data_IF_056329829487
#
_entry.id   IF_056329829487
#
_cell.length_a   1.000
_cell.length_b   1.000
_cell.length_c   1.000
_cell.angle_alpha   90.00
_cell.angle_beta   90.00
_cell.angle_gamma   90.00
#
_symmetry.space_group_name_H-M   'P 1'
#
loop_
_entity.id
_entity.type
_entity.pdbx_description
1 polymer ?
#
# COMPACT_ATOMS: atom_id res chain seq x y z
N UNK A 1 -12.85 -0.84 24.55
CA UNK A 1 -13.38 -1.71 23.57
C UNK A 1 -13.97 -2.32 24.06
N UNK A 2 -14.31 -3.82 25.04
CA UNK A 2 -15.10 -5.07 24.86
C UNK A 2 -15.94 -4.46 26.37
N UNK A 3 -16.30 -3.29 26.71
CA UNK A 3 -16.45 -2.26 27.76
C UNK A 3 -18.62 -2.97 27.71
N UNK A 4 -18.85 -2.87 26.65
CA UNK A 4 -20.33 -2.97 25.98
C UNK A 4 -20.38 -4.49 26.24
N UNK A 5 -19.52 -5.37 25.51
CA UNK A 5 -19.58 -6.70 25.82
C UNK A 5 -19.55 -7.57 27.67
N UNK A 6 -18.86 -6.51 28.22
CA UNK A 6 -18.87 -6.79 29.62
C UNK A 6 -20.29 -6.29 30.50
N UNK A 7 -20.59 -5.40 29.87
CA UNK A 7 -21.78 -4.66 30.42
C UNK A 7 -23.13 -5.88 29.78
N UNK A 8 -23.28 -6.32 28.61
CA UNK A 8 -24.52 -7.09 28.22
C UNK A 8 -24.00 -8.70 28.94
N UNK A 9 -22.51 -8.97 28.89
CA UNK A 9 -22.31 -10.26 29.01
C UNK A 9 -21.68 -10.82 29.96
N UNK A 10 -21.61 -10.13 31.15
CA UNK A 10 -20.74 -10.83 32.36
C UNK A 10 -19.89 -11.61 32.46
N UNK A 11 -20.65 -12.64 32.21
CA UNK A 11 -19.39 -14.09 32.23
C UNK A 11 -18.90 -14.49 30.71
N UNK A 12 -19.31 -13.84 29.86
CA UNK A 12 -18.44 -14.10 28.88
C UNK A 12 -16.92 -14.82 28.55
N UNK A 13 -16.46 -14.94 29.86
CA UNK A 13 -14.98 -15.27 29.82
C UNK A 13 -14.83 -16.56 30.02
N UNK A 14 -16.21 -17.05 30.93
CA UNK A 14 -16.73 -18.79 30.84
C UNK A 14 -16.35 -19.84 29.90
N UNK A 15 -16.68 -18.65 28.68
CA UNK A 15 -16.88 -19.49 27.12
C UNK A 15 -15.69 -18.94 26.54
N UNK A 16 -14.28 -19.04 26.84
CA UNK A 16 -13.49 -18.56 26.57
C UNK A 16 -12.28 -19.20 27.19
N UNK A 17 -11.65 -20.39 26.77
CA UNK A 17 -10.48 -21.24 26.69
C UNK A 17 -9.35 -21.41 26.29
N UNK A 18 -8.06 -20.19 26.87
CA UNK A 18 -6.80 -20.58 26.49
C UNK A 18 -6.13 -21.19 26.31
N UNK A 19 -5.80 -21.37 24.85
CA UNK A 19 -4.77 -23.12 24.95
C UNK A 19 -3.20 -22.26 24.85
N UNK A 20 -2.10 -23.11 25.50
CA UNK A 20 -0.63 -22.94 24.91
C UNK A 20 -0.50 -23.38 24.25
N UNK A 21 0.07 -22.67 22.55
CA UNK A 21 0.57 -22.90 21.32
C UNK A 21 2.15 -21.91 20.90
N UNK A 22 3.27 -22.37 20.56
CA UNK A 22 4.43 -21.95 19.83
C UNK A 22 4.61 -22.21 18.61
N UNK A 23 4.26 -21.26 17.79
CA UNK A 23 4.42 -21.38 16.29
C UNK A 23 5.89 -21.50 16.02
N UNK A 24 6.77 -22.12 16.61
CA UNK A 24 8.41 -22.57 15.62
C UNK A 24 8.48 -23.54 16.55
N UNK A 25 7.63 -24.78 16.96
CA UNK A 25 7.53 -26.21 17.52
C UNK A 25 6.96 -26.72 16.68
N UNK A 26 7.30 -27.87 16.20
CA UNK A 26 6.43 -28.78 15.79
C UNK A 26 4.99 -29.27 16.40
N UNK A 27 3.80 -29.37 15.46
CA UNK A 27 2.62 -29.08 16.70
C UNK A 27 2.34 -28.24 16.93
N UNK A 28 2.71 -27.03 17.19
CA UNK A 28 2.56 -26.02 17.64
C UNK A 28 2.87 -25.89 19.07
N UNK A 29 3.69 -26.98 19.79
CA UNK A 29 3.70 -27.28 20.85
C UNK A 29 2.38 -27.37 22.51
N UNK A 30 1.57 -27.46 21.24
CA UNK A 30 -0.25 -27.91 22.22
C UNK A 30 0.28 -29.01 22.94
N UNK A 31 -0.58 -29.09 24.03
CA UNK A 31 -0.03 -30.27 24.96
C UNK A 31 -1.51 -31.26 24.17
N UNK A 32 -1.11 -32.78 24.45
CA UNK A 32 -1.83 -33.89 23.98
C UNK A 32 -3.08 -33.51 24.16
N UNK A 33 -3.18 -33.19 25.53
CA UNK A 33 -4.23 -33.42 25.38
C UNK A 33 -5.65 -31.96 24.99
N UNK A 34 -4.87 -30.85 25.34
CA UNK A 34 -5.93 -29.47 24.39
C UNK A 34 -5.87 -30.12 23.15
N UNK A 35 -4.67 -30.93 22.29
CA UNK A 35 -4.97 -31.56 20.96
C UNK A 35 -6.11 -32.26 20.73
N UNK A 36 -6.24 -32.97 21.85
CA UNK A 36 -7.61 -34.33 21.58
C UNK A 36 -8.77 -33.45 21.72
N UNK A 37 -9.01 -32.52 22.37
CA UNK A 37 -10.05 -31.47 22.67
C UNK A 37 -10.43 -31.13 21.58
N UNK A 38 -9.42 -30.27 20.98
CA UNK A 38 -9.51 -28.98 19.86
C UNK A 38 -10.04 -30.61 18.37
N UNK A 39 -9.29 -31.58 18.56
CA UNK A 39 -9.73 -31.98 17.70
C UNK A 39 -11.03 -32.75 17.53
N UNK A 40 -11.48 -33.16 18.70
CA UNK A 40 -13.06 -33.44 19.33
C UNK A 40 -13.90 -32.85 19.27
N UNK A 41 -13.98 -31.19 19.41
CA UNK A 41 -15.08 -30.24 19.96
C UNK A 41 -15.15 -29.27 19.19
N UNK A 42 -13.92 -29.32 18.24
CA UNK A 42 -13.39 -27.81 17.45
C UNK A 42 -14.53 -27.77 16.02
N UNK A 43 -15.35 -27.15 15.62
CA UNK A 43 -16.41 -27.01 14.88
C UNK A 43 -15.81 -25.89 13.41
N UNK A 44 -15.25 -25.20 14.05
CA UNK A 44 -15.05 -24.19 13.17
C UNK A 44 -13.41 -23.73 13.66
N UNK A 45 -12.66 -22.96 12.96
CA UNK A 45 -11.39 -22.78 12.80
C UNK A 45 -11.25 -21.84 12.29
N UNK A 46 -10.78 -20.45 13.47
CA UNK A 46 -10.71 -18.52 12.60
C UNK A 46 -8.79 -19.00 12.43
N UNK A 47 -8.24 -19.05 11.24
CA UNK A 47 -6.84 -18.41 11.35
C UNK A 47 -6.81 -17.10 11.09
N UNK A 48 -6.32 -16.58 12.53
CA UNK A 48 -6.23 -15.15 12.28
C UNK A 48 -4.78 -14.40 12.34
N UNK A 49 -4.08 -15.58 12.76
CA UNK A 49 -2.51 -15.18 13.82
C UNK A 49 -1.70 -15.05 12.77
N UNK A 50 -1.22 -13.60 13.31
CA UNK A 50 -0.07 -12.69 12.70
C UNK A 50 0.79 -12.47 13.19
N UNK A 51 2.30 -12.63 13.22
CA UNK A 51 3.10 -12.31 14.21
C UNK A 51 2.95 -10.67 14.29
N UNK A 52 2.64 -10.20 15.15
CA UNK A 52 3.22 -8.54 15.20
C UNK A 52 3.85 -8.12 16.18
N UNK A 53 5.13 -8.64 15.90
CA UNK A 53 6.20 -8.07 16.75
C UNK A 53 6.54 -6.37 17.24
N UNK A 54 5.94 -5.83 17.79
CA UNK A 54 5.86 -4.62 18.78
C UNK A 54 7.13 -4.32 19.54
N UNK A 55 8.22 -4.96 19.58
CA UNK A 55 9.32 -4.92 20.31
C UNK A 55 10.57 -4.62 19.42
N UNK A 56 10.65 -3.26 18.61
CA UNK A 56 11.54 -2.42 17.92
C UNK A 56 11.31 -1.36 18.78
N UNK A 57 12.20 -0.87 19.21
CA UNK A 57 11.94 0.66 19.90
C UNK A 57 12.64 1.38 18.57
N UNK A 58 11.45 2.16 17.51
CA UNK A 58 11.34 3.33 17.24
C UNK A 58 11.34 4.22 17.76
N UNK A 59 12.52 5.03 17.90
CA UNK A 59 12.66 6.08 18.63
C UNK A 59 11.94 7.29 17.44
N UNK A 60 10.27 7.19 17.49
CA UNK A 60 9.34 7.89 17.27
C UNK A 60 8.32 8.22 18.23
N UNK A 61 8.67 7.97 19.41
CA UNK A 61 8.23 8.35 20.80
C UNK A 61 8.60 10.10 21.38
N UNK A 62 8.41 10.10 20.03
CA UNK A 62 8.39 12.26 20.41
C UNK A 62 7.16 12.86 19.71
N UNK A 63 6.44 12.12 19.13
CA UNK A 63 5.49 12.90 18.23
C UNK A 63 4.18 12.07 18.07
N UNK A 64 3.31 11.62 18.93
CA UNK A 64 1.75 10.92 19.50
C UNK A 64 1.33 12.12 19.15
N UNK A 65 1.32 12.91 18.22
CA UNK A 65 0.33 14.03 17.46
C UNK A 65 -0.85 13.25 17.45
N UNK A 66 -1.73 13.61 17.89
CA UNK A 66 -3.20 13.13 17.56
C UNK A 66 -3.65 13.81 16.56
N UNK A 67 -3.09 14.81 15.96
CA UNK A 67 -3.28 15.36 14.54
C UNK A 67 -2.67 14.74 13.38
N UNK A 68 -1.25 13.60 13.64
CA UNK A 68 -1.29 13.00 12.83
C UNK A 68 -2.08 11.35 12.41
N UNK A 69 -2.31 11.29 13.35
CA UNK A 69 -3.60 9.95 13.80
C UNK A 69 -4.90 10.32 12.87
N UNK A 70 -5.17 11.57 13.62
CA UNK A 70 -6.60 11.97 12.87
C UNK A 70 -6.18 12.15 11.21
N UNK A 71 -5.66 12.81 10.76
CA UNK A 71 -5.18 13.12 9.31
C UNK A 71 -5.12 12.25 8.54
N UNK A 72 -4.60 10.96 9.09
CA UNK A 72 -4.21 9.44 8.17
C UNK A 72 -5.74 9.27 8.01
N UNK A 73 -6.79 8.93 9.38
CA UNK A 73 -7.84 8.45 9.28
C UNK A 73 -8.74 9.33 8.99
N UNK A 74 -8.66 10.88 8.77
CA UNK A 74 -9.78 11.50 7.96
C UNK A 74 -9.45 12.04 6.55
N UNK A 75 -8.00 11.62 5.91
CA UNK A 75 -7.70 12.01 4.49
C UNK A 75 -7.51 10.44 3.59
N UNK A 76 -7.18 9.58 4.24
CA UNK A 76 -7.09 8.67 3.41
C UNK A 76 -8.76 7.45 3.65
N UNK A 77 -9.83 7.69 3.08
CA UNK A 77 -11.30 7.68 3.27
C UNK A 77 -10.98 6.40 2.75
N UNK A 78 -10.06 5.12 2.31
CA UNK A 78 -10.43 3.86 1.87
C UNK A 78 -10.72 2.73 3.36
N UNK A 79 -12.14 2.82 3.00
CA UNK A 79 -13.29 2.52 4.06
C UNK A 79 -13.07 3.22 5.31
N UNK A 80 -14.16 3.11 6.17
CA UNK A 80 -13.99 3.53 7.61
C UNK A 80 -13.24 2.56 8.43
N UNK A 81 -12.02 2.60 8.51
CA UNK A 81 -11.12 1.19 9.21
C UNK A 81 -10.32 1.91 9.86
N UNK A 82 -9.89 0.57 10.94
CA UNK A 82 -9.24 1.23 11.86
C UNK A 82 -7.66 0.54 11.79
N UNK A 83 -7.08 1.64 11.45
CA UNK A 83 -5.49 1.03 11.78
C UNK A 83 -4.62 2.11 12.88
N UNK A 84 -4.63 0.27 13.75
CA UNK A 84 -3.77 1.26 14.84
C UNK A 84 -1.91 1.10 15.17
N UNK A 85 -1.91 0.37 13.78
CA UNK A 85 -0.07 0.71 13.87
C UNK A 85 0.48 0.79 12.20
N UNK A 86 1.60 0.90 12.73
CA UNK A 86 2.83 0.40 11.48
C UNK A 86 3.87 -0.26 10.89
N UNK A 87 2.96 -1.83 11.54
CA UNK A 87 3.67 -2.50 11.23
C UNK A 87 3.12 -3.64 10.07
N UNK A 88 3.89 -4.41 9.21
CA UNK A 88 4.01 -5.12 7.98
C UNK A 88 3.40 -3.68 7.25
N UNK A 89 2.67 -4.42 6.01
CA UNK A 89 2.43 -3.32 4.98
C UNK A 89 1.78 -2.44 5.00
N UNK A 90 1.04 -1.85 6.21
CA UNK A 90 0.86 -0.51 6.51
C UNK A 90 2.19 0.35 6.25
N UNK A 91 3.23 -0.03 7.20
CA UNK A 91 4.27 1.03 7.59
C UNK A 91 4.86 1.01 5.87
N UNK A 92 5.32 0.26 5.34
CA UNK A 92 5.42 -0.13 3.93
C UNK A 92 4.29 1.41 3.10
N UNK A 93 2.82 1.03 3.06
CA UNK A 93 2.55 1.53 2.08
C UNK A 93 2.64 3.86 2.70
N UNK A 94 2.75 3.14 3.86
CA UNK A 94 3.58 4.83 4.58
C UNK A 94 4.66 5.59 3.65
N UNK A 95 5.48 4.77 3.97
CA UNK A 95 7.08 5.06 3.62
C UNK A 95 6.95 5.52 1.93
N UNK A 96 6.39 4.68 0.93
CA UNK A 96 5.87 4.84 0.01
C UNK A 96 5.64 6.27 -0.44
N UNK A 97 4.24 6.11 0.69
CA UNK A 97 3.45 7.60 0.57
C UNK A 97 4.26 9.09 0.70
N UNK A 98 5.33 8.42 1.88
CA UNK A 98 6.21 9.86 1.69
C UNK A 98 7.43 10.25 0.83
N UNK A 99 7.30 9.11 -0.19
CA UNK A 99 8.73 8.90 -0.77
C UNK A 99 9.67 8.54 -0.48
N UNK A 100 9.86 7.93 0.73
CA UNK A 100 11.08 7.02 1.38
C UNK A 100 11.14 5.64 0.60
N UNK A 101 10.22 4.85 -0.13
CA UNK A 101 10.26 3.67 -0.49
C UNK A 101 10.11 4.20 -2.06
N UNK A 102 10.88 3.54 -2.86
CA UNK A 102 10.60 3.99 -4.66
C UNK A 102 10.66 2.99 -5.38
N UNK A 103 11.20 1.95 -5.17
CA UNK A 103 11.21 0.17 -5.50
C UNK A 103 10.85 -0.68 -4.63
N UNK A 104 10.31 -1.58 -5.25
CA UNK A 104 10.24 -3.17 -4.47
C UNK A 104 10.35 -4.01 -5.61
N UNK A 105 10.87 -4.96 -4.47
CA UNK A 105 10.89 -6.32 -5.67
C UNK A 105 9.72 -7.17 -5.13
N UNK A 106 8.88 -7.34 -6.54
CA UNK A 106 8.03 -7.79 -6.34
C UNK A 106 6.97 -8.05 -7.96
N UNK A 107 6.72 -9.50 -8.01
CA UNK A 107 6.55 -9.60 -9.73
C UNK A 107 5.43 -8.84 -9.53
N UNK A 108 4.67 -8.03 -10.67
CA UNK A 108 3.20 -6.95 -10.50
C UNK A 108 2.18 -8.18 -11.27
N UNK A 109 2.49 -9.47 -12.04
CA UNK A 109 1.37 -9.78 -12.23
C UNK A 109 0.76 -11.02 -11.08
N UNK A 110 1.69 -11.02 -9.83
CA UNK A 110 0.95 -11.94 -8.76
C UNK A 110 0.05 -11.47 -8.22
N UNK A 111 -0.81 -11.94 -7.29
CA UNK A 111 -2.27 -11.64 -6.69
C UNK A 111 -1.69 -11.20 -5.47
N UNK A 112 -2.06 -10.26 -5.17
CA UNK A 112 -1.69 -9.31 -3.79
C UNK A 112 -3.27 -9.83 -2.69
N UNK A 113 -3.02 -10.51 -2.09
CA UNK A 113 -4.24 -10.81 -0.97
C UNK A 113 -4.23 -10.15 0.51
N UNK A 114 -4.18 -8.73 -0.36
CA UNK A 114 -4.43 -7.77 0.87
C UNK A 114 -6.23 -7.99 1.13
N UNK A 115 -6.47 -8.22 2.17
CA UNK A 115 -8.05 -8.83 3.23
C UNK A 115 -8.50 -7.22 3.85
N UNK A 116 -9.27 -6.68 3.76
CA UNK A 116 -9.97 -5.25 4.31
C UNK A 116 -9.94 -6.09 5.87
N UNK A 117 -10.22 -6.03 6.94
CA UNK A 117 -10.34 -6.27 8.05
C UNK A 117 -11.62 -6.80 8.57
N UNK A 118 -12.63 -5.43 7.45
CA UNK A 118 -13.91 -5.83 7.89
C UNK A 118 -14.65 -7.41 7.01
N UNK A 119 -14.26 -7.32 6.35
CA UNK A 119 -14.39 -8.60 5.28
C UNK A 119 -13.67 -9.72 6.19
N UNK A 120 -12.74 -9.69 6.59
CA UNK A 120 -12.29 -10.83 7.73
C UNK A 120 -13.66 -11.41 8.95
N UNK A 121 -13.82 -10.05 9.49
CA UNK A 121 -15.09 -10.01 10.46
C UNK A 121 -16.26 -10.36 9.79
N UNK A 122 -16.63 -9.77 9.27
CA UNK A 122 -17.84 -10.23 8.20
C UNK A 122 -17.94 -11.77 8.16
N UNK A 123 -16.64 -12.42 7.34
CA UNK A 123 -16.83 -13.79 7.05
C UNK A 123 -16.76 -14.38 8.45
N UNK A 124 -16.18 -14.11 9.27
CA UNK A 124 -16.55 -14.59 10.78
C UNK A 124 -17.40 -14.84 11.55
N UNK A 125 -18.35 -13.97 11.60
CA UNK A 125 -19.70 -13.83 11.58
C UNK A 125 -20.74 -14.45 10.88
N UNK A 126 -20.59 -14.74 9.76
CA UNK A 126 -20.90 -15.35 8.62
C UNK A 126 -21.07 -16.61 8.72
N UNK A 127 -19.49 -17.59 9.13
CA UNK A 127 -19.39 -18.73 9.20
C UNK A 127 -20.02 -19.40 10.92
N UNK A 128 -20.00 -18.41 11.45
CA UNK A 128 -20.57 -18.66 12.76
C UNK A 128 -21.96 -19.04 13.19
N UNK A 129 -22.72 -18.35 12.34
CA UNK A 129 -23.95 -18.13 11.79
C UNK A 129 -24.58 -19.50 10.86
N UNK A 130 -23.85 -19.94 10.25
CA UNK A 130 -24.06 -20.68 8.77
C UNK A 130 -23.93 -22.11 9.93
N UNK A 131 -22.62 -21.93 10.53
CA UNK A 131 -22.12 -23.32 11.38
C UNK A 131 -23.23 -23.73 12.23
N UNK A 132 -23.96 -22.72 13.00
CA UNK A 132 -25.03 -22.90 14.08
C UNK A 132 -26.42 -23.59 13.75
N UNK A 133 -26.74 -22.77 12.50
CA UNK A 133 -27.79 -23.53 12.38
C UNK A 133 -27.93 -24.62 11.14
N UNK A 134 -26.75 -24.81 10.55
CA UNK A 134 -26.85 -26.18 9.94
C UNK A 134 -25.83 -27.04 10.22
N UNK A 135 -25.01 -27.14 11.49
CA UNK A 135 -24.59 -28.06 12.14
C UNK A 135 -23.26 -29.10 11.70
N UNK A 136 -22.57 -28.80 10.51
CA UNK A 136 -22.07 -29.83 9.54
C UNK A 136 -21.54 -30.48 10.62
N UNK A 137 -21.45 -31.76 9.68
CA UNK A 137 -20.88 -33.24 10.66
C UNK A 137 -19.21 -32.92 10.24
N UNK A 138 -18.74 -32.37 9.89
CA UNK A 138 -17.14 -31.86 9.55
C UNK A 138 -16.54 -31.14 9.60
N UNK A 139 -15.52 -30.35 9.99
CA UNK A 139 -14.96 -28.91 10.17
C UNK A 139 -14.87 -28.74 8.77
N UNK A 140 -15.87 -27.27 8.26
CA UNK A 140 -15.65 -26.79 7.30
C UNK A 140 -14.57 -25.35 7.37
N UNK A 141 -13.46 -25.46 6.52
CA UNK A 141 -12.37 -24.87 6.35
C UNK A 141 -12.94 -23.51 5.38
N UNK A 142 -12.58 -22.14 5.38
CA UNK A 142 -13.10 -20.91 5.11
C UNK A 142 -12.11 -20.32 4.77
N UNK A 143 -11.95 -19.94 3.26
CA UNK A 143 -10.51 -19.14 3.20
C UNK A 143 -11.12 -18.05 2.72
N UNK A 144 -10.77 -16.40 2.55
CA UNK A 144 -10.96 -15.26 2.38
C UNK A 144 -9.88 -15.13 1.58
N UNK A 145 -9.53 -15.12 0.00
CA UNK A 145 -8.94 -14.63 -0.85
C UNK A 145 -9.47 -14.09 -1.82
N UNK A 146 -8.63 -13.22 -2.48
CA UNK A 146 -8.42 -12.28 -3.08
C UNK A 146 -9.02 -12.92 -4.74
N UNK A 147 -7.67 -13.86 -4.94
CA UNK A 147 -7.51 -15.09 -6.07
C UNK A 147 -8.27 -15.80 -6.49
N UNK A 148 -9.32 -16.08 -5.83
CA UNK A 148 -10.25 -17.47 -6.56
C UNK A 148 -11.76 -16.51 -6.46
N UNK A 149 -11.99 -15.14 -6.20
CA UNK A 149 -13.27 -14.15 -6.31
C UNK A 149 -12.80 -12.83 -7.02
N UNK A 150 -12.20 -12.43 -6.73
CA UNK A 150 -11.75 -10.85 -7.05
C UNK A 150 -10.53 -10.63 -6.99
N UNK A 151 -9.34 -11.26 -8.00
CA UNK A 151 -7.86 -11.23 -8.20
C UNK A 151 -7.61 -9.37 -8.45
N UNK A 152 -7.24 -9.33 -7.44
CA UNK A 152 -6.32 -8.04 -7.41
C UNK A 152 -4.49 -8.23 -7.39
N UNK A 153 -4.07 -7.49 -8.44
CA UNK A 153 -2.63 -7.89 -8.58
C UNK A 153 -2.06 -6.67 -7.50
N UNK A 154 -0.67 -7.09 -7.88
CA UNK A 154 0.37 -6.02 -7.18
C UNK A 154 0.29 -5.04 -8.40
N UNK A 155 0.33 -5.11 -9.28
CA UNK A 155 0.57 -4.20 -10.74
C UNK A 155 -0.88 -2.91 -10.22
N UNK A 156 -2.17 -3.63 -9.98
CA UNK A 156 -2.83 -2.69 -9.81
C UNK A 156 -2.88 -2.06 -8.94
N UNK A 157 -2.91 -2.00 -7.39
CA UNK A 157 -1.73 -1.87 -6.41
C UNK A 157 -0.76 -1.01 -6.39
N UNK A 158 -0.04 -1.04 -7.42
CA UNK A 158 1.06 0.08 -7.64
C UNK A 158 0.40 1.17 -8.17
N UNK A 159 -0.25 0.85 -9.43
CA UNK A 159 -1.41 2.15 -10.35
C UNK A 159 -2.31 3.00 -9.26
N UNK A 160 -2.98 1.95 -8.32
CA UNK A 160 -4.19 2.50 -7.16
C UNK A 160 -3.10 3.27 -6.31
N UNK A 161 -2.44 2.68 -5.95
CA UNK A 161 -1.72 3.51 -4.98
C UNK A 161 -1.19 5.01 -5.13
N UNK A 162 -0.27 4.61 -6.50
CA UNK A 162 0.34 6.21 -7.29
C UNK A 162 -0.72 6.72 -7.21
N UNK A 163 -1.89 6.53 -8.01
CA UNK A 163 -2.88 7.90 -7.98
C UNK A 163 -3.57 7.63 -6.55
N UNK A 164 -3.63 7.02 -5.60
CA UNK A 164 -4.62 7.32 -4.00
C UNK A 164 -3.69 8.38 -3.29
N UNK A 165 -2.00 7.91 -3.44
CA UNK A 165 -0.38 8.89 -3.00
C UNK A 165 -0.98 10.66 -3.67
N UNK A 166 -1.37 10.60 -4.64
CA UNK A 166 -1.41 11.86 -5.57
C UNK A 166 -3.06 12.48 -5.37
N UNK A 167 -3.91 11.70 -5.42
CA UNK A 167 -5.37 12.36 -4.40
C UNK A 167 -5.76 12.76 -3.22
N UNK A 168 -4.22 11.87 -2.53
CA UNK A 168 -4.35 12.52 -0.88
C UNK A 168 -2.88 12.45 -0.34
N UNK A 169 -2.40 13.22 -0.78
CA UNK A 169 -0.80 13.60 -0.16
C UNK A 169 -0.46 13.49 1.30
N UNK A 170 0.18 12.67 2.13
CA UNK A 170 0.46 12.44 2.94
C UNK A 170 1.31 13.84 3.77
N UNK A 171 1.17 14.43 5.09
CA UNK A 171 1.68 15.64 5.40
C UNK A 171 3.71 15.64 5.52
N UNK A 172 3.84 16.48 4.62
CA UNK A 172 5.57 16.65 5.01
C UNK A 172 6.06 15.45 4.32
N UNK A 173 5.89 14.82 2.78
CA UNK A 173 6.93 13.91 2.06
C UNK A 173 8.39 13.95 1.75
N UNK A 174 9.01 13.39 2.34
CA UNK A 174 10.57 13.31 2.38
C UNK A 174 10.48 13.76 0.29
N UNK A 175 9.74 12.73 -0.70
CA UNK A 175 9.74 13.08 -1.99
C UNK A 175 8.18 12.99 -2.57
N UNK A 176 8.24 13.16 -3.57
CA UNK A 176 7.16 13.15 -4.60
C UNK A 176 7.05 11.38 -4.41
N UNK A 177 5.79 10.85 -4.19
CA UNK A 177 5.83 9.36 -3.96
C UNK A 177 5.37 8.99 -5.06
N UNK A 178 6.14 7.99 -5.71
CA UNK A 178 6.53 7.02 -7.00
C UNK A 178 6.69 5.57 -6.43
N UNK A 179 6.30 4.79 -6.45
CA UNK A 179 6.69 3.29 -6.04
C UNK A 179 6.73 2.49 -7.80
N UNK A 180 7.89 1.91 -7.76
CA UNK A 180 8.04 1.34 -9.00
C UNK A 180 8.01 -0.35 -8.52
N UNK A 181 7.65 -1.15 -9.03
CA UNK A 181 7.46 -2.54 -8.87
C UNK A 181 8.39 -3.16 -9.94
N UNK A 182 9.01 -4.23 -9.33
CA UNK A 182 9.96 -5.05 -10.39
C UNK A 182 10.39 -6.53 -9.78
N UNK A 183 10.29 -7.21 -11.18
CA UNK A 183 10.27 -8.84 -10.82
C UNK A 183 12.00 -8.85 -10.74
N UNK A 184 13.14 -8.15 -11.72
CA UNK A 184 14.39 -8.10 -11.47
C UNK A 184 15.38 -7.67 -10.80
N UNK A 185 16.03 -8.66 -10.21
CA UNK A 185 16.70 -8.80 -9.06
C UNK A 185 17.48 -7.54 -9.36
N UNK A 186 18.35 -8.02 -10.38
CA UNK A 186 19.58 -6.57 -11.35
C UNK A 186 18.73 -5.25 -11.19
N UNK A 187 17.55 -4.56 -11.70
CA UNK A 187 17.02 -3.97 -11.82
C UNK A 187 16.87 -3.62 -10.55
N UNK A 188 16.39 -4.07 -9.31
CA UNK A 188 15.55 -3.37 -8.13
C UNK A 188 17.47 -3.28 -7.50
N UNK A 189 18.31 -3.93 -7.58
CA UNK A 189 19.55 -3.63 -6.63
C UNK A 189 19.97 -2.10 -7.35
N UNK A 190 19.90 -2.24 -8.92
CA UNK A 190 20.18 -1.01 -9.58
C UNK A 190 19.30 0.40 -9.02
N UNK A 191 18.04 0.36 -9.20
CA UNK A 191 17.23 1.23 -8.02
C UNK A 191 17.32 1.61 -6.88
N UNK A 192 17.93 0.50 -6.24
CA UNK A 192 18.13 0.63 -4.52
C UNK A 192 19.06 1.88 -4.48
N UNK A 193 20.14 1.20 -5.16
CA UNK A 193 21.69 1.97 -5.24
C UNK A 193 21.03 3.53 -5.46
N UNK A 194 20.62 3.84 -6.43
CA UNK A 194 20.36 5.24 -7.58
C UNK A 194 19.37 5.47 -6.63
N UNK A 195 18.34 5.30 -6.08
CA UNK A 195 17.05 5.88 -5.53
C UNK A 195 17.20 5.93 -4.02
N UNK A 196 17.65 5.22 -3.48
CA UNK A 196 18.07 4.90 -1.69
C UNK A 196 19.57 4.94 -1.03
N UNK A 197 19.95 4.22 -1.48
CA UNK A 197 21.16 4.29 -0.81
C UNK A 197 22.27 5.62 -1.31
N UNK A 198 22.39 5.87 -2.38
CA UNK A 198 23.28 6.58 -2.94
C UNK A 198 23.21 8.27 -2.37
N UNK A 199 21.71 8.87 -2.27
CA UNK A 199 21.27 10.10 -1.90
C UNK A 199 21.18 9.92 -0.39
N UNK A 200 20.65 8.74 0.45
CA UNK A 200 20.95 8.60 1.75
C UNK A 200 22.27 8.53 2.25
N UNK A 201 22.99 8.29 1.36
CA UNK A 201 24.78 8.23 2.17
C UNK A 201 25.16 9.87 1.88
N UNK A 202 24.89 10.82 0.90
CA UNK A 202 24.99 11.91 0.73
C UNK A 202 24.28 12.77 1.68
N UNK A 203 23.17 12.31 1.92
CA UNK A 203 22.64 12.95 3.24
C UNK A 203 23.07 13.46 4.91
N UNK A 204 23.21 11.85 4.63
CA UNK A 204 24.49 11.16 6.32
C UNK A 204 25.63 12.08 6.28
N UNK A 205 26.24 11.83 4.67
CA UNK A 205 27.63 12.90 5.27
C UNK A 205 27.39 14.53 5.17
N UNK A 206 26.61 14.64 4.73
CA UNK A 206 26.66 16.27 4.79
C UNK A 206 26.23 16.58 5.92
N UNK A 207 25.13 15.72 7.03
CA UNK A 207 25.23 15.80 8.28
C UNK A 207 26.36 15.63 8.78
N UNK A 208 26.78 14.65 8.87
CA UNK A 208 28.53 14.29 9.65
C UNK A 208 29.48 15.93 9.26
N UNK A 209 29.61 16.63 7.94
CA UNK A 209 30.10 17.69 8.50
C UNK A 209 29.91 19.04 8.53
N UNK A 210 28.21 18.80 9.05
CA UNK A 210 27.60 20.40 10.13
C UNK A 210 27.56 19.53 11.34
N UNK A 211 28.78 18.89 12.24
CA UNK A 211 27.92 18.06 13.22
C UNK A 211 26.67 17.54 13.51
N UNK A 212 26.10 17.08 12.98
CA UNK A 212 24.54 16.40 13.05
C UNK A 212 25.47 15.10 13.06
N UNK A 213 24.24 14.23 13.76
CA UNK A 213 24.29 12.70 13.93
C UNK A 213 23.54 12.30 12.38
N UNK A 214 24.27 11.35 11.98
CA UNK A 214 23.49 10.84 10.41
C UNK A 214 22.50 9.78 10.74
N UNK A 215 21.36 9.68 10.58
CA UNK A 215 20.21 9.12 10.45
C UNK A 215 19.80 8.38 9.31
N UNK A 216 19.69 8.97 8.30
CA UNK A 216 18.55 8.18 7.03
C UNK A 216 19.46 7.29 6.10
N UNK A 217 20.44 6.99 6.50
CA UNK A 217 21.24 5.61 5.92
C UNK A 217 20.21 4.25 7.20
N UNK A 218 20.56 4.37 8.19
CA UNK A 218 19.74 3.74 9.46
C UNK A 218 18.40 3.48 9.28
N UNK A 219 17.56 4.82 9.05
CA UNK A 219 16.00 4.14 8.40
C UNK A 219 16.33 3.62 6.83
N UNK A 220 16.98 3.44 5.89
CA UNK A 220 16.65 2.98 4.72
C UNK A 220 17.03 1.45 4.98
N UNK A 221 17.87 1.13 5.79
CA UNK A 221 18.73 -0.12 5.53
C UNK A 221 17.70 -1.13 6.72
N UNK A 222 17.06 -0.44 7.60
CA UNK A 222 15.54 -0.77 8.46
C UNK A 222 14.93 -1.61 7.56
N UNK A 223 14.21 -0.35 6.68
CA UNK A 223 13.18 -0.49 5.48
C UNK A 223 13.13 -1.84 4.49
N UNK A 224 14.79 -1.82 4.08
CA UNK A 224 15.04 -2.73 3.47
C UNK A 224 15.28 -4.08 3.89
N UNK A 225 16.11 -4.27 5.16
CA UNK A 225 15.66 -5.59 5.81
C UNK A 225 13.98 -6.03 6.13
N UNK A 226 13.43 -5.37 6.61
CA UNK A 226 11.57 -5.70 6.41
C UNK A 226 11.48 -6.18 4.92
N UNK A 227 11.69 -5.91 4.21
CA UNK A 227 11.63 -5.55 2.57
C UNK A 227 11.94 -7.06 2.36
N UNK A 228 13.45 -7.11 2.42
CA UNK A 228 13.70 -8.74 2.42
C UNK A 228 13.05 -9.41 2.77
N UNK A 229 12.22 -9.57 4.10
CA UNK A 229 11.35 -10.50 4.25
C UNK A 229 10.36 -10.99 3.86
N UNK A 230 9.22 -9.94 3.26
CA UNK A 230 8.56 -9.60 2.61
C UNK A 230 8.69 -10.14 1.81
N UNK A 231 10.22 -10.15 0.34
CA UNK A 231 10.15 -10.84 -0.80
C UNK A 231 9.41 -11.91 -1.39
N UNK A 232 9.09 -12.81 -0.07
CA UNK A 232 8.80 -14.20 -0.83
C UNK A 232 7.47 -14.21 -1.01
N UNK A 233 6.72 -13.42 -0.15
CA UNK A 233 5.33 -13.39 0.07
C UNK A 233 4.97 -12.34 -1.14
N UNK A 234 5.51 -11.36 -1.99
CA UNK A 234 5.51 -10.65 -2.53
C UNK A 234 6.23 -10.99 -4.08
N UNK A 235 6.75 -12.46 -4.24
CA UNK A 235 7.50 -12.85 -5.34
C UNK A 235 6.81 -14.08 -5.77
N UNK A 236 5.92 -14.86 -5.46
CA UNK A 236 4.92 -15.78 -5.31
C UNK A 236 3.98 -15.57 -5.42
N UNK A 237 2.79 -16.33 -6.11
CA UNK A 237 1.30 -16.49 -5.24
C UNK A 237 1.38 -17.60 -5.08
N UNK A 238 0.17 -17.78 -4.60
CA UNK A 238 -0.34 -19.36 -4.09
C UNK A 238 -1.94 -19.11 -4.94
N UNK A 239 -2.40 -20.69 -4.99
CA UNK A 239 -3.64 -20.81 -5.28
C UNK A 239 -4.12 -21.29 -4.28
N UNK A 240 -5.86 -20.60 -3.49
CA UNK A 240 -6.57 -20.82 -2.27
C UNK A 240 -7.43 -21.85 -2.88
N UNK A 241 -8.15 -22.83 -2.35
CA UNK A 241 -8.99 -23.18 -2.65
C UNK A 241 -10.71 -22.23 -1.65
N UNK A 242 -11.15 -21.49 -2.42
CA UNK A 242 -12.80 -20.63 -1.79
C UNK A 242 -14.03 -21.25 -2.21
N UNK A 243 -13.92 -23.03 -2.45
CA UNK A 243 -15.27 -23.29 -2.75
C UNK A 243 -15.93 -23.36 -1.36
N UNK A 244 -15.82 -23.13 0.04
CA UNK A 244 -16.64 -23.24 0.86
C UNK A 244 -17.44 -22.08 1.55
N UNK A 245 -16.61 -21.38 0.94
CA UNK A 245 -16.59 -19.47 0.85
C UNK A 245 -17.38 -19.00 -0.14
N UNK A 246 -17.34 -19.83 -1.20
CA UNK A 246 -18.39 -19.48 -2.14
C UNK A 246 -19.65 -19.73 -2.34
N UNK A 247 -19.76 -20.91 -1.77
CA UNK A 247 -20.89 -21.67 -0.91
C UNK A 247 -22.04 -21.04 -0.13
N UNK A 248 -20.68 -20.53 1.16
CA UNK A 248 -21.33 -19.88 1.77
C UNK A 248 -21.79 -18.67 1.79
N UNK A 249 -21.60 -17.54 0.80
CA UNK A 249 -21.81 -16.98 -0.21
C UNK A 249 -23.00 -17.00 -0.74
N UNK A 250 -23.46 -18.19 -1.15
CA UNK A 250 -24.86 -17.98 -1.71
C UNK A 250 -25.86 -18.62 -1.06
N UNK A 251 -25.77 -18.79 0.29
CA UNK A 251 -26.80 -18.93 1.55
C UNK A 251 -27.45 -17.51 2.07
N UNK A 252 -26.54 -16.75 1.74
CA UNK A 252 -26.84 -15.34 2.31
C UNK A 252 -27.66 -14.40 1.38
N UNK A 253 -28.64 -14.25 2.44
CA UNK A 253 -29.79 -13.53 1.75
C UNK A 253 -29.69 -12.21 0.44
N UNK A 254 -29.87 -11.64 -0.13
CA UNK A 254 -29.70 -10.62 -1.02
C UNK A 254 -29.51 -9.40 -0.09
N UNK A 255 -30.12 -9.22 0.80
CA UNK A 255 -30.04 -8.33 1.69
C UNK A 255 -28.70 -7.88 2.77
N UNK A 256 -28.21 -9.20 2.94
CA UNK A 256 -26.99 -9.68 3.56
C UNK A 256 -25.96 -9.49 3.10
N UNK A 257 -26.21 -9.98 1.53
CA UNK A 257 -25.30 -9.53 0.28
C UNK A 257 -24.98 -8.55 0.32
N UNK A 258 -25.73 -7.14 0.34
CA UNK A 258 -25.46 -6.05 -0.01
C UNK A 258 -25.11 -5.32 1.43
N UNK A 259 -24.94 -5.77 2.21
CA UNK A 259 -24.72 -5.15 3.68
C UNK A 259 -23.31 -5.72 4.18
N UNK A 260 -22.82 -6.51 3.66
CA UNK A 260 -21.32 -7.28 4.16
C UNK A 260 -20.87 -7.46 2.92
N UNK A 261 -20.73 -6.85 2.01
CA UNK A 261 -19.94 -7.26 0.35
C UNK A 261 -19.50 -5.68 -0.06
N UNK A 262 -19.37 -4.81 0.60
CA UNK A 262 -19.28 -3.28 0.29
C UNK A 262 -20.24 -2.35 -0.18
N UNK A 263 -20.43 -1.28 0.71
CA UNK A 263 -20.80 0.03 0.00
C UNK A 263 -20.10 1.13 0.59
N UNK A 264 -19.04 2.11 -0.23
CA UNK A 264 -18.94 3.30 -0.36
C UNK A 264 -19.79 4.36 -1.11
N UNK A 265 -20.21 5.23 -0.82
CA UNK A 265 -20.95 6.86 -1.45
C UNK A 265 -19.72 7.31 -1.88
N UNK A 266 -20.23 7.83 -3.70
CA UNK A 266 -19.29 8.37 -4.34
C UNK A 266 -19.04 9.83 -4.43
N UNK A 267 -20.30 10.00 -4.02
CA UNK A 267 -20.12 11.86 -4.39
C UNK A 267 -19.26 13.15 -3.94
N UNK A 268 -18.23 12.88 -3.17
CA UNK A 268 -16.58 13.60 -3.00
C UNK A 268 -16.36 13.25 -4.26
N UNK A 269 -15.70 12.69 -5.09
CA UNK A 269 -15.01 12.43 -6.28
C UNK A 269 -14.70 13.54 -7.45
N UNK A 270 -15.86 14.20 -7.65
CA UNK A 270 -15.70 15.48 -8.47
C UNK A 270 -14.82 16.59 -7.99
N UNK A 271 -14.63 17.12 -7.03
CA UNK A 271 -14.16 17.73 -6.29
C UNK A 271 -13.05 17.81 -6.61
N UNK A 272 -12.40 16.88 -5.71
CA UNK A 272 -11.15 16.26 -5.83
C UNK A 272 -10.40 16.19 -6.85
N UNK A 273 -11.22 15.70 -8.07
CA UNK A 273 -10.40 15.89 -9.67
C UNK A 273 -10.37 17.39 -10.23
N UNK A 274 -10.84 18.23 -9.79
CA UNK A 274 -10.51 19.60 -10.18
C UNK A 274 -9.23 20.07 -9.34
N UNK A 275 -9.33 19.74 -8.32
CA UNK A 275 -7.99 20.36 -7.55
C UNK A 275 -6.71 19.88 -7.89
N UNK A 276 -6.53 18.48 -8.56
CA UNK A 276 -5.46 17.84 -8.58
C UNK A 276 -5.12 18.34 -10.31
N UNK A 277 -5.82 18.57 -11.17
CA UNK A 277 -5.99 19.16 -12.73
C UNK A 277 -5.26 20.51 -12.16
N UNK A 278 -5.54 21.09 -11.59
CA UNK A 278 -4.47 22.50 -11.40
C UNK A 278 -3.04 22.27 -10.65
N UNK A 279 -3.12 21.09 -9.93
CA UNK A 279 -1.73 20.72 -9.18
C UNK A 279 -1.05 20.38 -10.30
N UNK A 280 -1.44 19.66 -11.24
CA UNK A 280 -0.67 18.57 -12.27
C UNK A 280 -0.35 19.74 -13.56
N UNK A 281 -1.02 21.03 -13.60
CA UNK A 281 -0.85 22.49 -14.54
C UNK A 281 0.45 22.86 -14.27
N UNK A 282 0.18 23.19 -12.64
CA UNK A 282 1.36 24.06 -11.77
C UNK A 282 2.84 23.13 -12.52
N UNK A 283 2.68 21.95 -11.90
CA UNK A 283 3.87 21.00 -11.80
C UNK A 283 4.69 20.54 -13.52
N UNK A 284 3.68 20.76 -14.55
CA UNK A 284 3.93 20.51 -16.15
C UNK A 284 4.78 22.01 -15.92
N UNK A 285 4.29 23.19 -15.80
CA UNK A 285 4.53 24.53 -15.79
C UNK A 285 6.40 24.69 -15.48
N UNK A 286 5.82 24.05 -14.01
CA UNK A 286 7.09 24.15 -13.48
C UNK A 286 8.37 23.11 -14.05
N UNK A 287 8.14 22.26 -14.58
CA UNK A 287 8.92 21.34 -15.43
C UNK A 287 9.58 22.05 -16.60
N UNK A 288 8.68 22.62 -17.31
CA UNK A 288 8.71 23.28 -18.83
C UNK A 288 9.90 24.67 -18.33
N UNK A 289 9.65 25.41 -17.35
CA UNK A 289 10.55 26.36 -16.62
C UNK A 289 11.86 26.16 -16.63
N UNK A 290 12.08 24.90 -15.75
CA UNK A 290 13.48 23.95 -15.51
C UNK A 290 14.30 23.65 -16.72
N UNK A 291 13.49 22.97 -18.08
CA UNK A 291 13.91 22.53 -18.79
C UNK A 291 14.16 23.79 -19.70
N UNK A 292 14.05 25.29 -19.67
CA UNK A 292 13.75 26.51 -20.45
C UNK A 292 15.52 26.76 -19.87
N UNK A 293 15.44 27.11 -18.33
CA UNK A 293 16.51 27.13 -17.54
C UNK A 293 17.84 26.27 -17.96
N UNK A 294 17.55 25.19 -17.91
CA UNK A 294 18.83 23.91 -18.45
C UNK A 294 19.00 24.27 -19.68
N UNK A 295 18.18 24.92 -20.81
CA UNK A 295 18.57 24.78 -22.32
C UNK A 295 19.26 25.88 -22.27
N UNK A 296 18.55 27.48 -21.37
CA UNK A 296 19.30 28.41 -21.76
C UNK A 296 21.44 28.74 -21.18
N UNK A 297 20.93 27.75 -20.11
CA UNK A 297 22.41 27.88 -19.53
C UNK A 297 23.07 26.81 -20.43
N UNK A 298 22.69 26.02 -21.22
CA UNK A 298 23.45 24.52 -22.03
C UNK A 298 24.23 25.27 -22.87
N UNK A 299 22.72 26.48 -23.83
CA UNK A 299 22.96 27.26 -25.21
C UNK A 299 24.18 28.85 -24.66
N UNK A 300 23.96 29.13 -23.52
CA UNK A 300 25.36 29.87 -23.34
C UNK A 300 26.61 29.72 -23.31
N UNK A 301 27.06 28.03 -23.02
CA UNK A 301 28.03 27.82 -22.76
C UNK A 301 28.49 26.81 -24.46
N UNK A 302 27.99 26.80 -25.36
CA UNK A 302 28.31 25.61 -25.79
C UNK A 302 27.73 26.87 -27.36
N UNK A 303 28.59 26.72 -28.41
CA UNK A 303 28.75 27.62 -29.58
C UNK A 303 27.79 26.27 -30.62
N UNK A 304 28.14 25.39 -30.73
CA UNK A 304 27.11 23.93 -31.14
C UNK A 304 25.59 24.09 -30.92
N UNK A 305 25.24 24.40 -29.15
CA UNK A 305 23.74 24.01 -29.14
C UNK A 305 22.87 26.20 -29.87
N UNK A 306 24.05 26.56 -29.49
CA UNK A 306 23.76 28.32 -30.08
C UNK A 306 23.32 28.11 -31.86
N UNK A 307 24.31 27.78 -32.44
CA UNK A 307 24.11 27.33 -33.97
C UNK A 307 22.83 26.33 -34.63
N UNK A 308 22.48 25.43 -33.73
CA UNK A 308 21.57 24.51 -33.85
C UNK A 308 20.28 25.13 -33.52
N UNK A 309 20.13 26.20 -32.34
CA UNK A 309 19.04 26.80 -32.19
C UNK A 309 18.77 27.79 -33.20
N UNK A 310 19.71 28.58 -33.37
CA UNK A 310 19.34 29.78 -34.23
C UNK A 310 18.85 29.37 -35.96
N UNK A 311 19.52 27.75 -36.25
CA UNK A 311 19.12 26.91 -37.48
C UNK A 311 17.60 26.58 -37.06
N UNK A 312 16.93 25.91 -36.19
CA UNK A 312 15.92 25.50 -35.80
C UNK A 312 15.00 27.01 -36.13
N UNK A 313 15.11 27.70 -35.09
CA UNK A 313 14.48 29.15 -35.13
C UNK A 313 13.99 29.37 -36.79
N UNK A 314 15.28 29.37 -37.59
CA UNK A 314 15.37 30.27 -38.92
C UNK A 314 14.35 29.08 -39.32
N UNK A 315 14.47 27.79 -39.63
CA UNK A 315 13.61 27.05 -39.96
C UNK A 315 12.44 26.90 -39.73
N UNK A 316 11.61 27.25 -38.58
CA UNK A 316 10.26 27.57 -37.83
C UNK A 316 9.96 29.20 -38.62
N UNK A 317 10.52 30.08 -38.43
CA UNK A 317 10.10 31.20 -39.20
C UNK A 317 9.88 30.85 -40.66
N UNK A 318 10.56 30.46 -41.46
CA UNK A 318 10.61 30.17 -42.78
C UNK A 318 9.19 29.41 -42.91
N UNK A 319 8.80 28.33 -42.33
CA UNK A 319 7.76 27.59 -42.05
C UNK A 319 6.55 28.35 -42.29
N UNK A 320 6.31 29.09 -41.15
CA UNK A 320 5.76 30.45 -40.50
C UNK A 320 5.11 31.41 -41.23
N UNK A 321 6.30 31.98 -42.32
CA UNK A 321 5.75 32.46 -43.24
C UNK A 321 5.68 32.24 -44.40
N UNK A 322 5.61 30.76 -44.80
CA UNK A 322 4.99 29.86 -45.93
C UNK A 322 3.90 29.96 -45.69
N UNK A 323 3.17 29.39 -44.37
CA UNK A 323 2.01 29.41 -44.12
C UNK A 323 1.07 30.64 -44.26
N UNK A 324 1.75 31.82 -43.72
CA UNK A 324 1.04 33.44 -43.47
C UNK A 324 0.71 33.46 -44.78
N UNK A 325 2.07 33.52 -45.99
CA UNK A 325 1.53 33.36 -47.41
C UNK A 325 0.96 32.40 -48.21
N UNK A 326 0.48 31.44 -47.59
CA UNK A 326 -0.44 30.51 -48.07
C UNK A 326 -2.02 31.15 -47.68
N UNK A 327 -2.22 31.60 -46.48
CA UNK A 327 -3.35 31.98 -45.76
C UNK A 327 -3.63 33.36 -46.82
N UNK A 328 -2.75 34.38 -47.02
CA UNK A 328 -2.78 35.45 -48.15
C UNK A 328 -3.38 34.85 -49.24
N UNK A 329 -3.27 33.70 -50.01
CA UNK A 329 -3.03 33.76 -51.29
C UNK A 329 -4.90 33.28 -51.02
N UNK A 330 -5.39 32.62 -50.26
CA UNK A 330 -6.57 31.89 -50.42
C UNK A 330 -7.74 33.25 -50.06
N UNK A 331 -7.66 34.23 -50.90
CA UNK A 331 -8.31 35.45 -50.90
C UNK A 331 -9.32 35.75 -52.35
#
# INVERSE_FOLDING_TARGET
VFDRVREEWPNFHEKIKPICAEFTKPNLAISSEDMEELLSEVNVIFHCAAAVRFNEPLNMRRHNNPSFRLEFITRFRFLHGWIDNFNNINGFLVAAAKGVVRTVKCNPTNVADVIPVDLAVNLTITVGWYTAVHRPKSPLIYNYTSGGLNPLYWGDLEMNATSSFDKNPLEKPFRIPEVTLTSSHLVHQYRLFVYHTSPAFLYDLHLRLIGKKPQLMKLLTRIEKSMRLLEYFTSHSWEWSSGHTNMLMKELSPKDKNKYLLNEDMAGIPAAQQYIRKLKTIHCALKATLLVIIWRIFIARSQMAHNVWYFVLSLCYKFLSYIRVFSTLRL
#
